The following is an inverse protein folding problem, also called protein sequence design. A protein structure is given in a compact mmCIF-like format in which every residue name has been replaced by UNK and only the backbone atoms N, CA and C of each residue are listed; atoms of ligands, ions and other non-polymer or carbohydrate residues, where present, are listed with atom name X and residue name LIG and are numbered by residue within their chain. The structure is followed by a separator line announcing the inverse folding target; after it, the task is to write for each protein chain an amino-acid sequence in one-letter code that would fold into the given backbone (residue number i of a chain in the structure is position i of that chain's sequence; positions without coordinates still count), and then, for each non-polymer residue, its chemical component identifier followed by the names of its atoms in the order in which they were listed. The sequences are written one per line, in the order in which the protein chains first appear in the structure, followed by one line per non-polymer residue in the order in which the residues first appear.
data_IF_478799693149
#
_entry.id   IF_478799693149
#
_cell.length_a   1.000
_cell.length_b   1.000
_cell.length_c   1.000
_cell.angle_alpha   90.00
_cell.angle_beta   90.00
_cell.angle_gamma   90.00
#
_symmetry.space_group_name_H-M   'P 1'
#
loop_
_entity.id
_entity.type
_entity.pdbx_description
1 polymer ?
#
# COMPACT_ATOMS: atom_id res chain seq x y z
N UNK A 1 -8.89 4.49 13.44
CA UNK A 1 -9.31 5.62 12.69
C UNK A 1 -9.83 5.57 10.78
N UNK A 2 -8.72 4.71 10.46
CA UNK A 2 -8.87 5.29 8.97
C UNK A 2 -10.08 4.76 8.46
N UNK A 3 -10.91 3.71 8.54
CA UNK A 3 -12.06 3.38 8.13
C UNK A 3 -13.00 4.24 8.32
N UNK A 4 -12.80 4.64 9.15
CA UNK A 4 -14.05 6.30 9.57
C UNK A 4 -14.13 7.31 8.51
N UNK A 5 -12.46 7.85 8.51
CA UNK A 5 -12.62 8.96 7.29
C UNK A 5 -12.71 8.11 6.36
N UNK A 6 -11.68 7.17 5.51
CA UNK A 6 -12.29 6.95 4.38
C UNK A 6 -13.67 6.08 4.12
N UNK A 7 -15.01 6.17 4.97
CA UNK A 7 -16.16 6.13 4.78
C UNK A 7 -17.08 7.33 4.80
N UNK A 8 -16.61 8.14 6.09
CA UNK A 8 -17.46 9.28 5.74
C UNK A 8 -16.56 10.98 5.87
N UNK A 9 -15.56 11.05 5.75
CA UNK A 9 -14.69 11.77 5.12
C UNK A 9 -13.72 12.42 3.92
N UNK A 10 -14.34 11.08 2.99
CA UNK A 10 -13.89 10.84 2.05
C UNK A 10 -13.79 12.58 0.64
N UNK A 11 -15.06 13.31 1.36
CA UNK A 11 -14.47 14.50 0.78
C UNK A 11 -13.36 15.78 0.93
N UNK A 12 -13.07 14.90 2.34
CA UNK A 12 -11.70 15.88 3.00
C UNK A 12 -10.48 15.57 1.89
N UNK A 13 -10.07 14.57 0.92
CA UNK A 13 -9.55 14.46 0.18
C UNK A 13 -9.06 15.34 -0.88
N UNK A 14 -10.22 16.40 -0.90
CA UNK A 14 -10.06 17.52 -2.12
C UNK A 14 -9.35 18.47 -0.97
N UNK A 15 -8.92 18.77 -0.16
CA UNK A 15 -8.48 20.18 0.13
C UNK A 15 -6.80 19.79 0.43
N UNK A 16 -6.27 20.67 -0.13
CA UNK A 16 -5.09 20.52 -0.32
C UNK A 16 -4.09 20.09 0.61
N UNK A 17 -2.56 19.28 0.66
CA UNK A 17 -2.25 18.73 2.22
C UNK A 17 -2.76 18.24 3.15
N UNK A 18 -4.18 18.17 3.52
CA UNK A 18 -4.89 17.44 4.12
C UNK A 18 -4.90 16.60 4.78
N UNK A 19 -4.63 15.03 3.22
CA UNK A 19 -4.51 14.05 3.27
C UNK A 19 -3.05 13.66 3.52
N UNK A 20 -2.00 14.34 3.75
CA UNK A 20 -0.73 14.10 4.48
C UNK A 20 -0.77 14.41 5.99
N UNK A 21 -1.64 14.90 6.72
CA UNK A 21 -1.87 15.54 7.94
C UNK A 21 -2.58 14.06 8.50
N UNK A 22 -3.63 13.50 7.92
CA UNK A 22 -4.50 12.28 8.36
C UNK A 22 -3.52 11.20 7.96
N UNK A 23 -2.26 11.18 7.11
CA UNK A 23 -1.04 9.71 6.75
C UNK A 23 -0.25 9.98 7.74
N UNK A 24 -0.24 11.54 8.61
CA UNK A 24 0.88 11.71 9.74
C UNK A 24 0.05 10.89 11.64
N UNK A 25 -1.19 11.13 11.43
CA UNK A 25 -2.12 10.27 12.41
C UNK A 25 -2.02 8.90 12.26
N UNK A 26 -2.13 8.15 11.11
CA UNK A 26 -2.01 7.03 10.85
C UNK A 26 -0.54 6.38 11.37
N UNK A 27 0.41 7.41 10.85
CA UNK A 27 1.69 7.40 11.48
C UNK A 27 2.05 7.00 12.72
N UNK A 28 1.50 8.16 13.38
CA UNK A 28 1.30 7.84 15.01
C UNK A 28 0.52 7.10 15.81
N UNK A 29 -0.52 6.29 15.00
CA UNK A 29 -1.28 5.37 15.45
C UNK A 29 -0.59 4.40 15.75
N UNK A 30 -0.38 3.72 14.55
CA UNK A 30 0.66 3.01 14.07
C UNK A 30 1.92 2.57 15.36
N UNK A 31 2.56 3.61 15.45
CA UNK A 31 3.49 4.06 16.08
C UNK A 31 3.34 3.70 17.79
N UNK A 32 2.59 4.35 18.11
CA UNK A 32 1.90 4.14 19.31
C UNK A 32 0.91 2.84 19.98
N UNK A 33 0.36 2.29 19.23
CA UNK A 33 -0.94 0.84 19.04
C UNK A 33 -0.21 -0.26 18.71
N UNK A 34 0.62 -0.46 17.90
CA UNK A 34 0.73 -1.30 16.68
C UNK A 34 2.21 -1.88 16.89
N UNK A 35 2.97 -2.21 17.49
CA UNK A 35 4.27 -2.44 17.35
C UNK A 35 4.50 -3.39 16.23
N UNK A 36 4.29 -4.66 16.12
CA UNK A 36 4.64 -5.86 15.38
C UNK A 36 4.33 -5.45 14.05
N UNK A 37 3.37 -4.38 13.54
CA UNK A 37 3.02 -3.18 12.20
C UNK A 37 4.28 -2.99 11.99
N UNK A 38 4.66 -2.12 12.73
CA UNK A 38 5.94 -1.27 12.53
C UNK A 38 6.95 -2.01 12.46
N UNK A 39 7.49 -3.67 12.90
CA UNK A 39 8.35 -4.26 12.25
C UNK A 39 7.49 -4.93 10.87
N UNK A 40 6.83 -5.36 10.40
CA UNK A 40 6.33 -5.30 8.89
C UNK A 40 6.32 -4.06 7.89
N UNK A 41 5.82 -2.80 8.51
CA UNK A 41 5.53 -1.66 7.28
C UNK A 41 7.77 -1.98 7.24
N UNK A 42 8.38 -1.41 8.08
CA UNK A 42 9.87 -1.40 8.00
C UNK A 42 10.08 -2.36 6.91
N UNK A 43 10.03 -3.65 7.11
CA UNK A 43 10.19 -5.32 6.63
C UNK A 43 10.04 -4.84 4.95
N UNK A 44 8.54 -4.73 4.57
CA UNK A 44 8.12 -4.44 2.96
C UNK A 44 8.75 -2.68 2.59
N UNK A 45 9.08 -1.93 3.30
CA UNK A 45 9.52 -0.97 2.80
C UNK A 45 11.31 -0.89 2.08
N UNK A 46 12.07 -1.68 3.34
CA UNK A 46 13.05 -1.90 3.32
C UNK A 46 13.60 -2.60 2.05
N UNK A 47 12.73 -4.28 1.94
CA UNK A 47 12.87 -4.98 0.92
C UNK A 47 12.39 -4.07 -0.83
N UNK A 48 11.49 -3.60 -0.84
CA UNK A 48 10.91 -2.93 -2.11
C UNK A 48 12.32 -1.60 -2.83
N UNK A 49 12.60 -1.16 -1.56
CA UNK A 49 14.04 -0.12 -1.86
C UNK A 49 15.09 -0.75 -2.23
N UNK A 50 15.48 -2.20 -1.82
CA UNK A 50 16.68 -2.90 -2.76
C UNK A 50 16.79 -3.19 -4.05
N UNK A 51 15.67 -3.54 -4.05
CA UNK A 51 15.34 -3.87 -5.96
C UNK A 51 15.72 -2.43 -7.02
N UNK A 52 16.82 -2.75 -7.94
CA UNK A 52 17.35 -2.11 -8.99
C UNK A 52 16.59 -1.32 -9.65
N UNK A 53 16.46 0.07 -9.14
CA UNK A 53 15.86 1.02 -9.79
C UNK A 53 14.19 2.00 -9.12
N UNK A 54 14.40 1.46 -7.80
CA UNK A 54 13.16 1.17 -7.07
C UNK A 54 13.19 2.66 -6.23
N UNK A 55 12.44 3.79 -6.58
CA UNK A 55 12.48 4.91 -5.16
C UNK A 55 11.29 4.80 -4.93
N UNK A 56 10.84 5.98 -3.75
CA UNK A 56 10.18 6.23 -2.60
C UNK A 56 10.01 7.44 -3.09
N UNK A 57 8.39 7.71 -2.69
CA UNK A 57 7.68 9.42 -2.67
C UNK A 57 6.59 9.12 -1.62
N UNK A 58 6.25 10.43 -1.47
CA UNK A 58 5.05 10.79 -0.99
C UNK A 58 4.16 10.29 -1.90
N UNK A 59 2.69 9.78 -1.88
CA UNK A 59 1.68 9.39 -2.57
C UNK A 59 0.75 10.99 -2.68
N UNK A 60 0.06 11.39 -3.70
CA UNK A 60 -0.99 12.50 -3.67
C UNK A 60 -1.71 12.04 -2.84
N UNK A 61 -2.34 11.09 -2.96
CA UNK A 61 -3.48 10.48 -2.28
C UNK A 61 -2.97 10.14 -0.79
N UNK A 62 -1.68 10.82 -0.29
CA UNK A 62 -1.52 9.76 1.35
C UNK A 62 -0.85 8.68 1.15
N UNK A 63 0.04 8.12 1.99
CA UNK A 63 0.95 6.90 1.98
C UNK A 63 2.50 7.01 1.32
N UNK A 64 3.48 6.02 1.16
CA UNK A 64 4.78 6.21 0.50
C UNK A 64 4.34 5.23 -0.90
N UNK A 65 4.88 5.73 -1.73
CA UNK A 65 4.39 5.11 -3.07
C UNK A 65 6.02 4.58 -3.76
N UNK A 66 5.91 3.44 -3.97
CA UNK A 66 7.51 2.47 -5.15
C UNK A 66 6.94 3.01 -6.14
N UNK A 67 8.17 3.05 -7.00
CA UNK A 67 8.01 3.53 -8.30
C UNK A 67 9.05 3.14 -9.07
N UNK A 68 9.25 2.35 -10.02
CA UNK A 68 10.21 1.75 -11.28
C UNK A 68 10.24 2.76 -12.13
N UNK A 69 11.34 3.73 -12.07
CA UNK A 69 11.44 4.96 -12.80
C UNK A 69 9.94 5.83 -12.67
N UNK A 70 9.41 6.06 -13.99
CA UNK A 70 8.14 6.71 -13.54
C UNK A 70 6.60 5.89 -12.95
N UNK A 71 6.71 4.50 -13.32
CA UNK A 71 5.87 3.51 -13.10
C UNK A 71 5.83 3.14 -11.17
N UNK A 72 4.54 2.85 -11.15
CA UNK A 72 3.97 2.65 -9.72
C UNK A 72 3.70 1.41 -9.59
N UNK A 73 4.73 0.38 -8.47
CA UNK A 73 4.72 -0.50 -8.10
C UNK A 73 3.90 -0.65 -7.28
N UNK A 74 3.76 -0.33 -6.18
CA UNK A 74 2.06 0.24 -5.23
C UNK A 74 2.73 0.95 -4.36
N UNK A 75 1.79 1.23 -3.35
CA UNK A 75 2.12 2.19 -1.71
C UNK A 75 1.69 1.23 -0.74
N UNK A 76 2.44 2.33 0.19
CA UNK A 76 1.99 1.63 1.48
C UNK A 76 1.42 2.71 2.36
N UNK A 77 0.44 2.46 3.15
CA UNK A 77 -0.15 3.96 4.04
C UNK A 77 0.52 3.54 5.38
N UNK A 78 0.75 4.38 6.36
CA UNK A 78 1.22 4.56 7.83
C UNK A 78 0.58 3.27 8.84
N UNK A 79 -0.57 3.22 8.35
CA UNK A 79 -1.19 2.35 9.35
C UNK A 79 -0.72 0.33 8.74
N UNK A 80 0.23 0.65 7.58
CA UNK A 80 0.10 -0.95 6.98
C UNK A 80 -0.34 -1.36 6.07
N UNK A 81 -1.59 -0.24 5.18
CA UNK A 81 -2.50 -1.10 3.99
C UNK A 81 -1.24 -1.09 2.92
N UNK A 82 -0.94 -1.85 2.31
CA UNK A 82 -0.08 -1.66 0.95
C UNK A 82 -1.23 -2.25 -0.12
N UNK A 83 -1.52 -1.12 -0.76
CA UNK A 83 -2.37 -1.26 -2.15
C UNK A 83 -1.52 -1.42 -3.42
N UNK A 84 -1.57 -2.58 -4.61
CA UNK A 84 -1.11 -2.77 -5.45
C UNK A 84 -2.43 -3.00 -6.88
N UNK A 85 -1.67 -2.06 -7.94
CA UNK A 85 -2.59 -2.07 -8.94
C UNK A 85 -1.91 -3.03 -10.06
N UNK A 86 -2.74 -4.02 -10.18
CA UNK A 86 -2.61 -5.01 -11.36
C UNK A 86 -3.38 -5.19 -12.53
N UNK A 87 -3.04 -6.16 -13.37
CA UNK A 87 -3.98 -6.23 -14.53
C UNK A 87 -5.13 -7.11 -13.95
N UNK A 88 -6.63 -6.99 -14.29
CA UNK A 88 -7.43 -7.92 -14.23
C UNK A 88 -7.00 -9.64 -13.83
N UNK A 89 -6.68 -9.92 -14.55
CA UNK A 89 -5.96 -11.52 -14.22
C UNK A 89 -5.61 -11.94 -12.97
N UNK A 90 -4.37 -10.88 -13.03
CA UNK A 90 -3.50 -10.84 -11.87
C UNK A 90 -4.24 -10.76 -10.09
N UNK A 91 -4.95 -9.74 -10.33
CA UNK A 91 -5.73 -9.44 -9.36
C UNK A 91 -6.76 -10.37 -8.74
N UNK A 92 -7.65 -10.78 -9.90
CA UNK A 92 -8.51 -12.02 -9.74
C UNK A 92 -8.15 -13.18 -9.30
N UNK A 93 -6.68 -13.42 -9.70
CA UNK A 93 -5.90 -14.70 -9.33
C UNK A 93 -5.34 -14.20 -7.34
N UNK A 94 -4.87 -13.18 -6.96
CA UNK A 94 -4.61 -12.74 -6.28
C UNK A 94 -5.56 -12.96 -5.08
N UNK A 95 -6.92 -12.42 -5.32
CA UNK A 95 -7.91 -12.25 -4.52
C UNK A 95 -8.51 -13.75 -4.29
N UNK A 96 -8.51 -14.99 -5.25
CA UNK A 96 -8.86 -15.79 -5.26
C UNK A 96 -7.99 -16.87 -4.27
N UNK A 97 -6.88 -16.88 -4.09
CA UNK A 97 -5.88 -17.14 -3.28
C UNK A 97 -6.08 -16.61 -2.00
N UNK A 98 -6.69 -15.57 -1.67
CA UNK A 98 -6.80 -14.75 -0.45
C UNK A 98 -5.45 -13.94 0.09
N UNK A 99 -4.37 -13.94 -0.96
CA UNK A 99 -3.41 -13.32 -0.43
C UNK A 99 -3.26 -11.60 -0.33
N UNK A 100 -4.76 -11.10 -0.99
CA UNK A 100 -5.33 -9.81 -0.73
C UNK A 100 -6.29 -9.44 -0.91
N UNK A 101 -7.12 -8.50 -0.62
CA UNK A 101 -8.34 -8.28 -0.85
C UNK A 101 -8.82 -7.30 -1.60
N UNK A 102 -10.09 -6.71 -2.33
CA UNK A 102 -10.57 -6.22 -3.19
C UNK A 102 -10.31 -4.79 -2.35
N UNK A 103 -9.84 -3.66 -2.92
CA UNK A 103 -9.68 -2.69 -2.15
C UNK A 103 -10.99 -1.67 -2.20
N UNK A 104 -11.22 -1.31 -0.68
CA UNK A 104 -11.70 -0.69 -0.05
C UNK A 104 -13.05 0.53 -0.92
N UNK A 105 -12.27 1.12 -0.98
CA UNK A 105 -12.43 2.66 -1.79
C UNK A 105 -13.03 2.23 -3.32
N UNK A 106 -12.39 1.46 -4.31
CA UNK A 106 -12.77 1.03 -5.25
C UNK A 106 -12.50 -0.35 -5.49
N UNK A 107 -13.34 -0.95 -5.06
CA UNK A 107 -14.02 -2.32 -5.20
C UNK A 107 -13.92 -2.73 -6.71
N UNK A 108 -14.50 -2.22 -7.69
CA UNK A 108 -14.73 -2.43 -8.70
C UNK A 108 -13.64 -2.48 -10.18
N UNK A 109 -12.36 -1.87 -8.91
CA UNK A 109 -11.25 -1.03 -9.88
C UNK A 109 -10.19 -2.77 -9.88
N UNK A 110 -8.82 -3.08 -10.81
CA UNK A 110 -7.99 -3.42 -10.52
C UNK A 110 -6.89 -3.47 -9.09
N UNK A 111 -7.36 -2.84 -8.23
CA UNK A 111 -6.68 -2.61 -7.09
C UNK A 111 -6.92 -3.71 -6.23
N UNK A 112 -5.77 -4.33 -5.72
CA UNK A 112 -6.13 -5.05 -4.35
C UNK A 112 -5.34 -4.34 -3.06
N UNK A 113 -5.93 -4.82 -1.88
CA UNK A 113 -5.19 -4.25 -0.85
C UNK A 113 -4.92 -5.15 0.11
N UNK A 114 -3.69 -5.22 0.80
CA UNK A 114 -3.88 -6.31 1.88
C UNK A 114 -2.87 -5.07 3.38
N UNK A 115 -3.67 -5.82 4.18
CA UNK A 115 -3.61 -4.99 5.56
C UNK A 115 -2.19 -5.55 6.41
N UNK A 116 -0.86 -4.78 6.74
CA UNK A 116 0.27 -5.91 7.89
C UNK A 116 -0.40 -5.84 9.00
N UNK A 117 -0.26 -6.85 9.32
CA UNK A 117 -0.90 -7.13 10.95
C UNK A 117 0.49 -7.75 11.45
N UNK A 118 1.47 -8.36 10.71
CA UNK A 118 2.65 -9.80 10.98
C UNK A 118 3.68 -9.19 10.29
N UNK A 119 4.31 -10.16 10.32
CA UNK A 119 5.61 -10.10 9.60
C UNK A 119 5.44 -11.30 8.25
N UNK A 120 4.28 -11.66 8.63
CA UNK A 120 3.61 -13.13 7.74
C UNK A 120 3.13 -11.85 6.07
N UNK A 121 2.36 -11.52 6.60
CA UNK A 121 1.65 -10.03 5.94
C UNK A 121 2.96 -9.39 5.01
N UNK A 122 4.11 -9.30 5.79
CA UNK A 122 5.52 -8.55 5.09
C UNK A 122 5.70 -9.14 4.08
N UNK A 123 5.75 -10.37 4.45
CA UNK A 123 6.23 -11.11 3.31
C UNK A 123 5.66 -11.39 2.29
N UNK A 124 4.33 -11.77 2.55
CA UNK A 124 2.86 -11.46 1.33
C UNK A 124 3.19 -9.96 0.37
N UNK A 125 3.01 -9.41 0.90
CA UNK A 125 3.02 -7.82 0.74
C UNK A 125 3.92 -7.45 -0.31
N UNK A 126 5.58 -8.13 -0.05
CA UNK A 126 6.37 -7.98 -1.01
C UNK A 126 6.66 -8.65 -1.76
N UNK A 127 6.29 -9.92 -1.08
CA UNK A 127 6.06 -11.01 -2.73
C UNK A 127 4.88 -10.33 -4.05
N UNK A 128 3.98 -9.87 -3.68
CA UNK A 128 2.47 -9.34 -4.65
C UNK A 128 3.53 -7.66 -4.99
N UNK A 129 4.16 -7.44 -4.53
CA UNK A 129 4.88 -6.10 -4.92
C UNK A 129 6.42 -6.70 -5.85
N UNK A 130 6.81 -7.60 -5.57
CA UNK A 130 8.05 -8.12 -6.16
C UNK A 130 7.40 -8.16 -7.65
N UNK A 131 6.14 -9.22 -7.12
CA UNK A 131 5.52 -9.23 -8.71
C UNK A 131 4.90 -8.43 -9.76
N UNK A 132 4.52 -7.48 -9.00
CA UNK A 132 4.18 -5.81 -10.11
C UNK A 132 5.73 -5.24 -10.60
N UNK A 133 6.62 -5.43 -10.03
CA UNK A 133 7.94 -5.05 -10.23
C UNK A 133 9.08 -5.22 -11.25
N UNK A 134 8.54 -7.26 -11.54
CA UNK A 134 8.82 -7.71 -12.43
C UNK A 134 8.03 -7.34 -13.90
N UNK A 135 6.83 -7.64 -13.25
CA UNK A 135 5.84 -7.17 -14.75
C UNK A 135 6.23 -5.62 -15.04
N UNK A 136 6.76 -4.93 -14.63
CA UNK A 136 6.74 -3.54 -14.94
C UNK A 136 8.05 -3.28 -15.31
N UNK A 137 9.23 -4.06 -15.49
CA UNK A 137 10.40 -4.18 -15.37
C UNK A 137 10.23 -4.48 -17.21
N UNK A 138 9.78 -5.59 -17.35
CA UNK A 138 9.43 -6.49 -18.88
C UNK A 138 8.37 -5.40 -19.89
N UNK A 139 7.82 -4.25 -19.62
CA UNK A 139 7.67 -3.43 -20.36
C UNK A 139 8.57 -2.21 -20.61
#
# INVERSE_FOLDING_TARGET
MFRFVTTHLQFLGKVPGLVHVFEAVLILESTLLHRPRLAAIRQVRQEALSWPGVTQRANEHGGTRFDLGRREIGHMHGNGLVDILFTKAIRDEVISAGAAEQHHLYPKSNWVSLFLQNEDDARTAAALLRRNYERLKAL
#
